data_IF_078926629554
#
_entry.id   IF_078926629554
#
_cell.length_a   1.000
_cell.length_b   1.000
_cell.length_c   1.000
_cell.angle_alpha   90.00
_cell.angle_beta   90.00
_cell.angle_gamma   90.00
#
_symmetry.space_group_name_H-M   'P 1'
#
loop_
_entity.id
_entity.type
_entity.pdbx_description
1 polymer ?
#
# COMPACT_ATOMS: atom_id res chain seq x y z
N UNK A 1 12.90 89.20 80.95
CA UNK A 1 13.62 88.59 80.60
C UNK A 1 13.64 87.54 79.30
N UNK A 2 13.70 86.70 78.51
CA UNK A 2 13.33 86.08 77.60
C UNK A 2 13.33 86.65 75.97
N UNK A 3 15.03 86.89 75.66
CA UNK A 3 15.83 85.85 74.58
C UNK A 3 14.81 85.47 73.39
N UNK A 4 15.76 86.37 72.75
CA UNK A 4 15.25 86.23 70.59
C UNK A 4 15.42 84.92 70.49
N UNK A 5 14.95 84.87 69.17
CA UNK A 5 15.66 83.97 68.10
C UNK A 5 15.31 85.14 66.85
N UNK A 6 16.21 85.93 65.95
CA UNK A 6 16.02 85.80 64.26
C UNK A 6 16.31 84.69 64.05
N UNK A 7 14.96 84.81 63.35
CA UNK A 7 15.06 83.52 62.21
C UNK A 7 15.05 84.31 60.81
N UNK A 8 16.44 83.82 60.66
CA UNK A 8 16.50 84.82 59.08
C UNK A 8 16.11 84.21 57.45
N UNK A 9 15.56 84.66 56.72
CA UNK A 9 14.51 83.94 55.61
C UNK A 9 15.73 83.43 55.03
N UNK A 10 16.21 82.39 54.52
CA UNK A 10 17.08 81.53 53.97
C UNK A 10 15.96 82.06 52.43
N UNK A 11 16.37 82.89 51.68
CA UNK A 11 16.11 82.80 50.70
C UNK A 11 17.67 82.11 49.31
N UNK A 12 17.91 80.77 49.83
CA UNK A 12 18.64 80.16 49.15
C UNK A 12 18.06 78.68 48.64
N UNK A 13 17.13 77.93 48.25
CA UNK A 13 16.89 76.93 47.95
C UNK A 13 17.34 76.39 46.65
N UNK A 14 17.36 77.32 45.45
CA UNK A 14 17.38 77.10 44.38
C UNK A 14 18.59 76.53 43.61
N UNK A 15 19.52 76.63 44.25
CA UNK A 15 21.26 76.46 43.50
C UNK A 15 21.70 75.25 44.22
N UNK A 16 21.18 74.63 44.81
CA UNK A 16 21.76 73.03 45.91
C UNK A 16 20.60 72.04 44.80
N UNK A 17 19.06 72.78 44.85
CA UNK A 17 18.46 71.54 44.32
C UNK A 17 18.92 71.64 42.70
N UNK A 18 19.75 72.74 42.19
CA UNK A 18 19.79 72.90 40.19
C UNK A 18 21.19 71.53 40.52
N UNK A 19 22.05 72.02 41.35
CA UNK A 19 23.24 71.17 41.37
C UNK A 19 23.11 69.54 41.70
N UNK A 20 21.80 69.39 42.85
CA UNK A 20 21.75 67.78 42.60
C UNK A 20 20.84 67.13 41.51
N UNK A 21 20.44 67.81 40.80
CA UNK A 21 19.83 68.12 39.34
C UNK A 21 20.68 67.27 38.65
N UNK A 22 21.84 68.29 38.44
CA UNK A 22 23.03 67.90 37.40
C UNK A 22 23.56 67.26 37.63
N UNK A 23 23.53 66.10 39.19
CA UNK A 23 24.47 65.23 39.29
C UNK A 23 23.83 64.09 39.03
N UNK A 24 22.61 63.91 39.41
CA UNK A 24 21.23 62.92 39.04
C UNK A 24 21.55 62.72 37.12
N UNK A 25 21.52 63.36 36.84
CA UNK A 25 21.53 63.77 35.13
C UNK A 25 23.04 63.50 34.56
N UNK A 26 24.27 63.43 35.21
CA UNK A 26 25.22 63.28 34.71
C UNK A 26 25.71 61.45 35.17
N UNK A 27 24.95 61.05 36.10
CA UNK A 27 25.00 59.68 36.56
C UNK A 27 24.20 58.55 35.85
N UNK A 28 22.69 59.75 35.35
CA UNK A 28 22.22 58.73 34.42
C UNK A 28 22.61 58.90 32.93
N UNK A 29 22.98 59.64 32.42
CA UNK A 29 24.26 59.82 31.11
C UNK A 29 25.28 58.81 30.96
N UNK A 30 25.95 58.55 32.14
CA UNK A 30 27.16 57.64 32.48
C UNK A 30 26.53 56.21 32.52
N UNK A 31 25.39 55.83 33.06
CA UNK A 31 24.78 55.10 33.26
C UNK A 31 24.17 54.46 31.92
N UNK A 32 23.44 55.42 30.96
CA UNK A 32 23.25 55.19 29.87
C UNK A 32 24.25 54.73 28.94
N UNK A 33 25.58 55.62 28.69
CA UNK A 33 26.51 55.58 28.24
C UNK A 33 26.89 53.84 28.56
N UNK A 34 26.99 53.15 29.66
CA UNK A 34 27.57 52.04 29.98
C UNK A 34 27.04 50.90 29.75
N UNK A 35 25.69 51.43 29.58
CA UNK A 35 24.55 50.21 29.71
C UNK A 35 24.25 49.81 27.83
N UNK A 36 24.24 51.75 27.29
CA UNK A 36 23.49 51.86 25.79
C UNK A 36 22.10 51.59 26.04
N UNK A 37 21.91 52.04 26.81
CA UNK A 37 19.76 51.33 27.46
C UNK A 37 19.65 52.65 28.33
N UNK A 38 18.53 53.62 27.33
CA UNK A 38 17.60 54.67 27.90
C UNK A 38 17.39 54.39 29.47
N UNK A 39 16.66 53.36 30.02
CA UNK A 39 16.22 53.12 31.17
C UNK A 39 16.81 50.90 31.38
N UNK A 40 17.65 50.84 32.36
CA UNK A 40 17.39 49.71 33.17
C UNK A 40 16.60 48.59 33.37
N UNK A 41 15.44 49.55 33.93
CA UNK A 41 14.37 48.97 34.76
C UNK A 41 12.82 50.01 33.80
N UNK A 42 12.27 48.61 33.44
CA UNK A 42 10.96 48.95 33.29
C UNK A 42 10.06 50.09 33.72
N UNK A 43 10.24 50.32 35.20
CA UNK A 43 10.50 51.48 36.10
C UNK A 43 10.21 52.24 34.87
N UNK A 44 11.67 53.21 34.62
CA UNK A 44 12.12 54.35 34.39
C UNK A 44 11.53 54.29 32.82
N UNK A 45 11.13 53.62 31.71
CA UNK A 45 10.73 53.56 30.50
C UNK A 45 9.29 54.28 30.39
N UNK A 46 8.47 54.75 31.44
CA UNK A 46 7.02 55.14 31.96
C UNK A 46 6.64 54.64 30.55
N UNK A 47 5.75 55.63 29.89
CA UNK A 47 4.84 55.34 28.69
C UNK A 47 5.48 54.07 27.72
N UNK A 48 6.76 54.41 27.37
CA UNK A 48 7.49 53.65 26.92
C UNK A 48 7.25 51.60 26.85
N UNK A 49 6.95 51.89 27.68
CA UNK A 49 7.38 50.16 28.96
C UNK A 49 6.29 49.19 28.02
N UNK A 50 4.90 49.10 27.19
CA UNK A 50 4.00 48.34 26.65
C UNK A 50 4.94 47.96 25.47
N UNK A 51 5.25 48.85 24.89
CA UNK A 51 6.09 49.19 23.75
C UNK A 51 7.69 48.55 23.63
N UNK A 52 8.04 48.22 24.48
CA UNK A 52 9.36 47.89 24.57
C UNK A 52 8.86 46.42 24.90
N UNK A 53 8.05 46.13 26.04
CA UNK A 53 7.46 44.33 26.09
C UNK A 53 7.38 43.68 25.10
N UNK A 54 5.95 44.64 24.67
CA UNK A 54 5.60 43.53 23.16
C UNK A 54 7.00 43.89 21.67
N UNK A 55 7.82 44.55 22.24
CA UNK A 55 9.06 44.14 20.88
C UNK A 55 9.76 43.13 21.43
N UNK A 56 9.80 43.04 22.54
CA UNK A 56 10.97 41.70 23.25
C UNK A 56 9.97 40.72 22.85
N UNK A 57 8.86 40.11 23.09
CA UNK A 57 7.46 39.59 22.62
C UNK A 57 7.93 39.47 21.52
N UNK A 58 7.73 40.26 20.31
CA UNK A 58 7.78 39.68 19.17
C UNK A 58 9.01 39.08 18.71
N UNK A 59 10.28 39.57 19.45
CA UNK A 59 11.80 39.06 19.36
C UNK A 59 11.70 37.37 19.56
N UNK A 60 10.89 37.06 20.94
CA UNK A 60 10.90 36.06 20.99
C UNK A 60 10.26 34.98 19.79
N UNK A 61 9.20 35.48 19.49
CA UNK A 61 8.76 34.43 18.62
C UNK A 61 8.83 34.57 17.28
N UNK A 62 9.80 35.74 16.95
CA UNK A 62 11.09 35.41 15.95
C UNK A 62 11.78 34.56 16.09
N UNK A 63 12.20 34.16 17.67
CA UNK A 63 13.24 33.39 17.93
C UNK A 63 12.31 32.29 17.69
N UNK A 64 11.14 31.59 17.63
CA UNK A 64 10.86 30.38 17.78
C UNK A 64 10.50 30.62 16.35
N UNK A 65 10.40 31.18 15.40
CA UNK A 65 9.89 30.38 13.56
C UNK A 65 11.16 30.70 13.65
N UNK A 66 12.18 31.33 13.54
CA UNK A 66 13.72 30.86 13.06
C UNK A 66 14.30 29.41 13.21
N UNK A 67 13.86 29.25 14.73
CA UNK A 67 14.19 27.52 14.99
C UNK A 67 12.80 26.34 14.38
N UNK A 68 12.07 26.96 14.22
CA UNK A 68 11.26 25.65 13.38
C UNK A 68 11.48 26.06 11.88
N UNK A 69 12.19 27.09 11.24
CA UNK A 69 12.25 27.02 9.90
C UNK A 69 13.91 26.54 9.86
N UNK A 70 14.58 26.67 10.98
CA UNK A 70 15.91 25.48 11.16
C UNK A 70 15.58 24.12 10.80
N UNK A 71 14.72 23.79 11.98
CA UNK A 71 14.15 22.37 11.71
C UNK A 71 13.51 21.51 10.47
N UNK A 72 12.57 22.84 9.33
CA UNK A 72 11.79 22.55 8.38
C UNK A 72 13.01 22.64 7.09
N UNK A 73 13.86 23.21 7.32
CA UNK A 73 15.24 22.85 6.83
C UNK A 73 15.76 21.98 5.99
N UNK A 74 16.31 21.24 7.38
CA UNK A 74 16.91 20.19 7.66
C UNK A 74 16.08 19.13 6.83
N UNK A 75 14.77 19.09 7.56
CA UNK A 75 14.11 17.79 6.72
C UNK A 75 13.94 17.97 5.35
N UNK A 76 13.71 19.11 4.77
CA UNK A 76 13.65 19.63 3.20
C UNK A 76 14.87 18.98 2.82
N UNK A 77 15.94 19.40 3.18
CA UNK A 77 17.88 19.08 2.38
C UNK A 77 17.74 17.46 2.43
N UNK A 78 17.20 17.01 3.66
CA UNK A 78 17.41 15.41 3.53
C UNK A 78 16.35 14.78 3.25
N UNK A 79 15.03 15.20 2.60
CA UNK A 79 13.77 14.92 1.64
C UNK A 79 14.40 14.79 0.56
N UNK A 80 15.10 15.94 0.04
CA UNK A 80 15.98 16.60 -1.07
C UNK A 80 16.64 15.17 -1.54
N UNK A 81 18.16 14.98 -0.52
CA UNK A 81 18.39 14.14 -0.97
C UNK A 81 18.50 12.25 -0.71
N UNK A 82 17.26 12.52 -0.29
CA UNK A 82 16.88 10.68 -0.32
C UNK A 82 15.78 11.03 -1.36
N UNK A 83 15.51 11.94 -2.04
CA UNK A 83 14.64 11.68 -3.38
C UNK A 83 15.57 11.19 -4.41
N UNK A 84 16.70 12.47 -4.22
CA UNK A 84 17.77 12.27 -5.16
C UNK A 84 18.25 10.30 -5.01
N UNK A 85 18.49 9.85 -4.15
CA UNK A 85 19.02 8.71 -3.93
C UNK A 85 18.21 7.41 -4.41
N UNK A 86 16.67 7.85 -3.97
CA UNK A 86 15.88 6.89 -4.76
C UNK A 86 16.29 7.23 -6.30
N UNK A 87 16.06 8.18 -7.13
CA UNK A 87 16.40 8.55 -8.33
C UNK A 87 17.14 7.64 -8.93
N UNK A 88 18.40 7.80 -8.17
CA UNK A 88 19.93 6.59 -8.60
C UNK A 88 19.27 5.57 -8.70
N UNK A 89 18.94 4.82 -7.10
CA UNK A 89 18.90 3.78 -7.25
C UNK A 89 17.94 2.62 -8.41
N UNK A 90 16.82 3.71 -8.80
CA UNK A 90 16.23 3.48 -10.22
C UNK A 90 16.70 3.41 -11.27
N UNK A 91 17.63 4.26 -11.87
CA UNK A 91 18.37 4.53 -13.30
C UNK A 91 19.48 3.37 -12.48
N UNK A 92 20.20 2.95 -11.82
CA UNK A 92 21.10 1.72 -11.71
C UNK A 92 20.36 0.51 -11.78
N UNK A 93 18.65 0.22 -10.98
CA UNK A 93 18.05 -0.97 -11.38
C UNK A 93 17.80 -1.28 -12.92
N UNK A 94 17.56 -0.26 -13.44
CA UNK A 94 17.08 -0.59 -14.86
C UNK A 94 18.64 -0.26 -15.29
N UNK A 95 19.24 -0.01 -15.32
CA UNK A 95 21.02 -0.16 -16.17
C UNK A 95 21.02 -1.78 -15.65
N UNK A 96 20.43 -2.17 -14.34
CA UNK A 96 21.24 -3.36 -14.32
C UNK A 96 20.06 -4.71 -14.72
N UNK A 97 18.84 -4.41 -15.68
CA UNK A 97 18.03 -4.73 -15.85
C UNK A 97 18.25 -5.46 -17.17
N UNK A 98 19.45 -6.02 -17.62
CA UNK A 98 19.51 -6.67 -19.24
C UNK A 98 18.40 -7.40 -19.92
N UNK A 99 17.41 -7.94 -20.35
CA UNK A 99 17.01 -8.97 -20.83
C UNK A 99 17.20 -9.87 -21.56
N UNK A 100 18.98 -9.45 -22.31
CA UNK A 100 19.30 -10.59 -23.03
C UNK A 100 20.30 -11.12 -21.93
N UNK A 101 20.62 -10.45 -20.91
CA UNK A 101 21.76 -11.27 -19.98
C UNK A 101 20.92 -11.94 -18.89
N UNK A 102 21.26 -13.73 -19.59
CA UNK A 102 20.67 -14.61 -18.29
C UNK A 102 21.69 -15.71 -17.90
N UNK A 103 22.40 -15.93 -17.09
CA UNK A 103 23.09 -16.31 -16.02
C UNK A 103 22.35 -16.43 -15.03
N UNK A 104 22.11 -18.00 -14.72
CA UNK A 104 21.25 -18.43 -13.62
C UNK A 104 22.38 -18.81 -12.38
N UNK A 105 22.47 -18.12 -11.48
CA UNK A 105 23.49 -18.53 -9.90
C UNK A 105 22.88 -19.68 -10.08
N UNK A 106 23.58 -20.75 -8.77
CA UNK A 106 23.14 -22.16 -8.26
C UNK A 106 22.40 -22.23 -7.63
N UNK A 107 22.07 -20.90 -7.05
CA UNK A 107 20.57 -20.74 -6.82
C UNK A 107 19.04 -20.40 -7.06
N UNK A 108 19.56 -20.74 -8.57
CA UNK A 108 17.86 -20.95 -9.78
C UNK A 108 17.81 -19.57 -9.81
N UNK A 109 18.33 -18.21 -9.53
CA UNK A 109 18.37 -17.24 -9.57
C UNK A 109 18.96 -16.31 -10.78
N UNK A 110 18.44 -15.48 -11.11
CA UNK A 110 19.50 -14.92 -12.03
C UNK A 110 20.11 -13.62 -11.60
N UNK A 111 21.39 -12.95 -12.07
CA UNK A 111 22.18 -12.02 -11.51
C UNK A 111 21.39 -11.12 -11.51
N UNK A 112 20.54 -10.35 -12.36
CA UNK A 112 19.90 -9.63 -12.32
C UNK A 112 18.64 -9.65 -11.40
N UNK A 113 18.31 -10.81 -11.10
CA UNK A 113 16.66 -10.91 -9.77
C UNK A 113 17.67 -10.77 -8.62
N UNK A 114 18.83 -10.71 -8.14
CA UNK A 114 19.84 -10.63 -6.99
C UNK A 114 20.26 -9.31 -7.01
N UNK A 115 20.53 -8.53 -8.33
CA UNK A 115 20.82 -6.94 -7.89
C UNK A 115 19.70 -6.14 -7.89
N UNK A 116 18.23 -6.19 -8.95
CA UNK A 116 17.05 -5.91 -8.17
C UNK A 116 16.65 -5.96 -7.10
N UNK A 117 17.11 -7.40 -6.56
CA UNK A 117 16.44 -7.30 -5.07
C UNK A 117 17.29 -6.11 -3.88
N UNK A 118 18.51 -6.63 -4.24
CA UNK A 118 19.57 -5.02 -3.50
C UNK A 118 18.97 -3.99 -3.69
N UNK A 119 18.63 -3.50 -4.99
CA UNK A 119 18.63 -2.36 -5.15
C UNK A 119 17.00 -1.51 -4.72
N UNK A 120 15.98 -2.60 -4.57
CA UNK A 120 14.60 -2.27 -3.84
C UNK A 120 15.01 -2.76 -2.41
N UNK A 121 15.54 -3.27 -1.87
CA UNK A 121 15.62 -3.37 -0.25
C UNK A 121 16.47 -1.83 0.02
N UNK A 122 17.32 -1.47 -0.79
CA UNK A 122 17.96 0.31 -0.58
C UNK A 122 17.07 0.92 -0.55
N UNK A 123 16.46 1.10 -1.90
CA UNK A 123 14.92 2.01 -1.90
C UNK A 123 14.14 1.90 -1.30
N UNK A 124 13.63 0.65 -0.41
CA UNK A 124 12.60 0.28 0.81
C UNK A 124 13.54 1.40 1.95
N UNK A 125 14.92 1.14 2.05
CA UNK A 125 15.60 1.45 3.15
C UNK A 125 15.55 2.91 3.52
N UNK A 126 15.72 3.73 2.55
CA UNK A 126 15.66 5.32 2.24
C UNK A 126 14.24 5.83 2.14
N UNK A 127 13.13 4.86 2.23
CA UNK A 127 11.38 5.52 2.16
C UNK A 127 11.96 5.67 4.17
N UNK A 128 12.67 4.84 4.83
CA UNK A 128 12.21 4.73 6.25
C UNK A 128 13.18 5.67 6.95
N UNK A 129 13.78 6.59 6.19
CA UNK A 129 14.83 7.71 6.50
C UNK A 129 14.40 8.59 8.18
N UNK A 130 14.97 8.47 8.71
CA UNK A 130 14.69 8.94 10.46
C UNK A 130 15.55 10.28 10.18
N UNK A 131 14.62 11.39 10.98
CA UNK A 131 15.49 12.99 11.34
C UNK A 131 15.00 13.27 12.45
N UNK A 132 15.76 13.13 13.98
CA UNK A 132 15.37 13.45 14.92
C UNK A 132 14.11 12.38 15.63
N UNK A 133 14.29 11.37 15.33
CA UNK A 133 12.93 10.38 15.87
C UNK A 133 12.26 10.65 15.15
N UNK A 134 12.20 11.12 13.94
CA UNK A 134 10.54 11.58 12.94
C UNK A 134 10.66 10.69 11.26
N UNK A 135 10.50 9.75 11.00
CA UNK A 135 10.14 9.42 9.81
C UNK A 135 9.96 10.53 8.84
N UNK A 136 10.32 10.67 7.94
CA UNK A 136 10.34 11.76 6.60
C UNK A 136 9.05 11.04 6.07
N UNK A 137 8.94 10.40 5.55
CA UNK A 137 8.48 9.87 4.40
C UNK A 137 6.40 9.27 5.11
N UNK A 138 6.74 9.31 6.50
CA UNK A 138 5.60 8.36 6.98
C UNK A 138 4.39 9.17 7.47
N UNK A 139 4.49 10.57 6.74
CA UNK A 139 3.35 11.45 6.41
C UNK A 139 2.26 12.33 7.55
N UNK A 140 1.13 12.18 8.11
CA UNK A 140 0.79 12.66 9.44
C UNK A 140 1.48 12.20 10.50
N UNK A 141 1.96 10.79 10.30
CA UNK A 141 2.24 9.50 11.90
C UNK A 141 3.64 9.55 11.74
N UNK A 142 4.42 10.42 12.16
CA UNK A 142 5.70 10.45 12.35
C UNK A 142 6.49 9.63 12.92
N UNK A 143 6.07 9.04 13.81
CA UNK A 143 6.58 7.90 14.77
C UNK A 143 6.77 6.30 14.38
N UNK A 144 5.95 6.07 13.51
CA UNK A 144 5.94 4.71 12.97
C UNK A 144 6.50 4.65 11.50
N UNK A 145 6.92 3.65 11.68
CA UNK A 145 7.95 3.06 10.59
C UNK A 145 6.85 3.27 8.75
N UNK A 146 7.57 3.49 7.81
CA UNK A 146 6.54 4.22 6.86
C UNK A 146 6.40 2.60 5.94
N UNK A 147 7.34 1.93 5.69
CA UNK A 147 7.72 0.63 4.81
C UNK A 147 7.98 -0.65 5.97
N UNK A 148 7.33 -1.82 5.40
CA UNK A 148 7.85 -2.71 6.38
C UNK A 148 8.91 -3.51 5.44
N UNK A 149 10.11 -3.93 6.11
CA UNK A 149 10.96 -4.70 5.63
C UNK A 149 10.58 -5.58 3.97
N UNK A 150 11.42 -6.23 3.02
CA UNK A 150 11.61 -6.12 1.93
C UNK A 150 10.88 -7.57 2.10
N UNK A 151 11.59 -8.41 2.74
CA UNK A 151 11.47 -9.45 3.39
C UNK A 151 10.12 -9.97 3.93
N UNK A 152 9.63 -9.08 5.12
CA UNK A 152 8.26 -9.47 5.12
C UNK A 152 7.25 -8.95 4.00
N UNK A 153 7.48 -7.84 3.14
CA UNK A 153 6.77 -7.85 1.64
C UNK A 153 6.31 -8.80 0.90
N UNK A 154 7.79 -9.33 0.49
CA UNK A 154 8.05 -10.73 -0.27
C UNK A 154 7.63 -12.29 -0.04
N UNK A 155 7.76 -12.25 1.42
CA UNK A 155 7.67 -13.54 2.65
C UNK A 155 6.53 -13.85 2.82
N UNK A 156 6.15 -13.25 3.86
CA UNK A 156 5.13 -12.75 4.96
C UNK A 156 5.69 -12.99 5.87
N UNK A 157 4.94 -13.20 7.05
CA UNK A 157 5.71 -13.34 8.50
C UNK A 157 4.99 -14.35 9.21
N UNK A 158 4.24 -15.37 8.27
CA UNK A 158 3.11 -16.34 8.77
C UNK A 158 1.55 -16.52 9.11
N UNK A 159 1.43 -15.11 9.34
CA UNK A 159 0.19 -14.41 10.01
C UNK A 159 -0.55 -13.50 8.28
N UNK A 160 0.57 -12.68 8.07
CA UNK A 160 0.06 -11.92 6.30
C UNK A 160 0.91 -13.18 5.41
N UNK A 161 0.19 -13.61 4.28
CA UNK A 161 1.26 -13.73 3.02
C UNK A 161 1.39 -12.80 2.11
N UNK A 162 3.26 -13.19 2.04
CA UNK A 162 3.63 -12.44 0.89
C UNK A 162 3.38 -12.38 -0.46
N UNK A 163 4.14 -11.75 -1.13
CA UNK A 163 3.85 -11.63 -2.52
C UNK A 163 4.06 -12.87 -2.91
N UNK A 164 4.81 -13.75 -2.82
CA UNK A 164 5.85 -15.08 -3.68
C UNK A 164 4.44 -15.78 -3.34
N UNK A 165 3.58 -15.70 -1.91
CA UNK A 165 2.77 -16.93 -1.41
C UNK A 165 1.85 -16.58 -2.64
N UNK A 166 1.18 -15.53 -2.52
CA UNK A 166 0.17 -14.83 -3.27
C UNK A 166 0.49 -15.11 -4.76
N UNK A 167 1.34 -15.10 -5.19
CA UNK A 167 1.53 -15.49 -6.54
C UNK A 167 2.02 -17.10 -6.81
N UNK A 168 2.69 -17.78 -6.18
CA UNK A 168 2.52 -18.83 -5.81
C UNK A 168 0.81 -19.74 -6.05
N UNK A 169 0.05 -19.36 -5.22
CA UNK A 169 -1.59 -19.89 -4.96
C UNK A 169 -2.04 -19.31 -6.75
N UNK A 170 -1.97 -18.08 -6.87
CA UNK A 170 -2.07 -17.65 -8.13
C UNK A 170 -1.93 -18.35 -9.75
N UNK A 171 -0.41 -18.72 -9.56
CA UNK A 171 0.16 -19.37 -10.64
C UNK A 171 -0.33 -20.70 -10.58
N UNK A 172 -0.81 -21.46 -9.52
CA UNK A 172 -1.38 -22.31 -9.17
C UNK A 172 -2.95 -22.56 -9.77
N UNK A 173 -3.25 -21.56 -9.19
CA UNK A 173 -5.03 -21.29 -9.60
C UNK A 173 -5.15 -21.08 -10.93
N UNK A 174 -4.37 -21.00 -12.05
CA UNK A 174 -4.32 -20.89 -13.33
C UNK A 174 -3.87 -21.84 -13.86
N UNK A 175 -2.86 -22.37 -13.47
CA UNK A 175 -2.21 -24.12 -14.26
C UNK A 175 -2.79 -24.83 -13.50
N UNK A 176 -2.81 -25.58 -12.73
CA UNK A 176 -3.71 -26.19 -11.86
C UNK A 176 -2.79 -27.50 -11.92
N UNK A 177 -3.20 -28.53 -11.22
CA UNK A 177 -2.75 -29.91 -11.99
C UNK A 177 -2.93 -30.70 -13.45
N UNK A 178 -4.22 -29.38 -14.03
CA UNK A 178 -5.07 -29.89 -15.08
C UNK A 178 -5.60 -28.83 -15.60
N UNK A 179 -4.84 -27.53 -15.79
CA UNK A 179 -5.48 -26.55 -16.26
C UNK A 179 -7.05 -25.75 -16.44
N UNK A 180 -7.77 -26.34 -15.04
CA UNK A 180 -8.80 -26.73 -14.68
C UNK A 180 -9.11 -25.65 -13.67
N UNK A 181 -8.05 -24.36 -13.37
CA UNK A 181 -8.02 -23.71 -12.65
C UNK A 181 -8.57 -23.80 -10.57
N UNK A 182 -8.06 -24.89 -10.55
CA UNK A 182 -8.27 -25.52 -9.13
C UNK A 182 -10.03 -26.26 -9.31
N UNK A 183 -10.36 -26.64 -9.96
CA UNK A 183 -11.81 -27.21 -10.31
C UNK A 183 -11.36 -29.03 -10.71
N UNK A 184 -11.69 -29.82 -10.25
CA UNK A 184 -11.42 -31.46 -10.76
C UNK A 184 -12.52 -31.95 -10.76
N UNK A 185 -12.73 -32.50 -11.75
CA UNK A 185 -13.54 -33.65 -12.57
C UNK A 185 -13.26 -34.67 -12.53
N UNK A 186 -14.65 -35.59 -11.87
CA UNK A 186 -14.40 -37.19 -11.52
C UNK A 186 -16.04 -37.28 -12.61
N UNK A 187 -15.98 -38.67 -12.90
CA UNK A 187 -16.80 -39.75 -13.26
C UNK A 187 -17.00 -41.11 -12.90
N UNK A 188 -17.84 -41.23 -12.09
CA UNK A 188 -18.27 -42.59 -11.46
C UNK A 188 -20.06 -43.09 -12.06
N UNK A 189 -19.60 -44.08 -12.96
CA UNK A 189 -20.93 -44.68 -13.36
C UNK A 189 -21.75 -43.30 -14.45
N UNK A 190 -23.03 -43.27 -13.84
CA UNK A 190 -23.61 -41.95 -14.09
C UNK A 190 -23.71 -40.72 -13.48
N UNK A 191 -22.86 -40.57 -12.84
CA UNK A 191 -22.28 -39.62 -12.11
C UNK A 191 -21.29 -39.04 -12.56
N UNK A 192 -21.22 -36.99 -12.78
CA UNK A 192 -20.04 -36.25 -13.32
C UNK A 192 -20.26 -35.46 -11.72
N UNK A 193 -19.16 -35.28 -11.33
CA UNK A 193 -18.63 -34.09 -10.26
C UNK A 193 -17.87 -33.48 -10.80
N UNK A 194 -17.89 -32.50 -10.29
CA UNK A 194 -17.15 -30.53 -10.56
C UNK A 194 -16.81 -30.64 -8.79
N UNK A 195 -15.30 -30.87 -8.35
CA UNK A 195 -15.22 -30.06 -7.11
C UNK A 195 -14.14 -28.82 -6.90
N UNK A 196 -14.11 -28.53 -6.14
CA UNK A 196 -13.07 -27.35 -5.85
C UNK A 196 -11.45 -28.09 -5.27
N UNK A 197 -10.69 -28.11 -5.60
CA UNK A 197 -9.70 -28.63 -4.89
C UNK A 197 -9.26 -27.54 -4.06
N UNK A 198 -10.08 -28.16 -2.32
CA UNK A 198 -9.68 -27.32 -1.22
C UNK A 198 -9.96 -26.01 -1.20
N UNK A 199 -10.10 -25.47 -0.28
CA UNK A 199 -10.27 -24.52 0.88
C UNK A 199 -9.08 -23.21 0.52
N UNK A 200 -9.21 -22.51 -0.98
CA UNK A 200 -8.66 -22.02 -1.02
C UNK A 200 -8.80 -20.18 -1.58
N UNK A 201 -7.99 -19.12 -1.75
CA UNK A 201 -8.69 -18.02 -1.83
C UNK A 201 -8.30 -17.29 -3.37
N UNK A 202 -7.85 -18.55 -4.36
CA UNK A 202 -7.66 -18.06 -5.37
C UNK A 202 -8.20 -19.36 -6.34
N UNK A 203 -8.54 -19.37 -7.43
CA UNK A 203 -8.90 -20.27 -8.39
C UNK A 203 -10.58 -20.15 -8.27
N UNK A 204 -11.58 -21.38 -9.40
CA UNK A 204 -12.77 -21.24 -9.74
C UNK A 204 -13.56 -21.18 -8.58
N UNK A 205 -14.70 -20.32 -7.84
CA UNK A 205 -15.27 -21.02 -7.29
C UNK A 205 -16.81 -21.46 -7.38
N UNK A 206 -17.31 -22.66 -7.46
CA UNK A 206 -18.63 -22.91 -7.62
C UNK A 206 -19.75 -22.18 -7.12
N UNK A 207 -20.36 -21.17 -7.88
CA UNK A 207 -21.56 -20.44 -7.29
C UNK A 207 -22.71 -21.00 -7.53
N UNK A 208 -23.17 -20.88 -8.71
CA UNK A 208 -24.75 -21.91 -9.11
C UNK A 208 -24.57 -22.63 -10.09
N UNK A 209 -25.61 -23.53 -10.42
CA UNK A 209 -25.64 -24.19 -11.58
C UNK A 209 -27.29 -24.39 -11.80
N UNK A 210 -27.84 -24.45 -13.48
CA UNK A 210 -28.96 -24.15 -14.09
C UNK A 210 -28.88 -25.16 -15.17
N UNK A 211 -30.22 -26.06 -14.99
CA UNK A 211 -30.26 -27.21 -16.24
C UNK A 211 -31.65 -27.11 -17.01
N UNK A 212 -31.59 -27.30 -17.84
CA UNK A 212 -32.35 -27.11 -18.97
C UNK A 212 -32.30 -29.00 -19.57
N UNK A 213 -32.04 -29.62 -19.05
CA UNK A 213 -32.13 -31.49 -19.18
C UNK A 213 -32.70 -31.87 -17.99
N UNK A 214 -34.32 -32.84 -18.81
CA UNK A 214 -34.95 -33.50 -17.64
C UNK A 214 -34.40 -34.78 -17.53
N UNK A 215 -33.32 -35.39 -17.61
CA UNK A 215 -33.36 -37.00 -17.04
C UNK A 215 -31.95 -36.52 -16.21
N UNK A 216 -31.83 -35.52 -15.63
CA UNK A 216 -30.43 -35.06 -14.71
C UNK A 216 -31.22 -34.76 -13.29
N UNK A 217 -30.23 -35.49 -12.38
CA UNK A 217 -30.14 -34.65 -11.30
C UNK A 217 -29.00 -34.50 -10.66
N UNK A 218 -29.55 -32.79 -10.06
CA UNK A 218 -28.44 -32.12 -9.80
C UNK A 218 -28.33 -32.02 -8.46
N UNK A 219 -27.20 -32.20 -7.67
CA UNK A 219 -26.77 -31.97 -6.06
C UNK A 219 -25.78 -30.95 -5.99
N UNK A 220 -25.70 -29.76 -5.81
CA UNK A 220 -24.68 -28.92 -5.24
C UNK A 220 -24.61 -29.04 -3.82
N UNK A 221 -23.06 -29.28 -3.00
CA UNK A 221 -22.81 -29.30 -1.87
C UNK A 221 -22.28 -27.58 -1.46
N UNK A 222 -22.79 -26.94 -1.03
CA UNK A 222 -21.80 -25.47 -0.68
C UNK A 222 -20.66 -25.53 0.28
N UNK A 223 -20.22 -25.45 0.20
CA UNK A 223 -19.00 -25.07 0.74
C UNK A 223 -17.37 -24.49 0.36
N UNK A 224 -16.14 -24.19 1.24
CA UNK A 224 -15.16 -24.68 0.67
C UNK A 224 -14.55 -25.99 1.41
N UNK A 225 -14.47 -27.06 0.73
CA UNK A 225 -14.72 -27.23 -0.78
C UNK A 225 -16.08 -27.06 -1.45
N UNK A 226 -16.16 -26.41 -2.11
CA UNK A 226 -17.69 -27.41 -2.59
C UNK A 226 -17.45 -27.90 -4.18
N UNK A 227 -18.68 -28.76 -3.88
CA UNK A 227 -18.69 -29.72 -4.80
C UNK A 227 -20.34 -29.57 -5.81
N UNK A 228 -20.19 -30.28 -7.05
CA UNK A 228 -21.35 -30.59 -8.11
C UNK A 228 -21.70 -31.70 -8.39
N UNK A 229 -22.35 -32.48 -8.04
CA UNK A 229 -22.66 -33.79 -8.71
C UNK A 229 -23.81 -33.99 -9.69
N UNK A 230 -23.69 -34.29 -10.99
CA UNK A 230 -24.95 -34.61 -11.85
C UNK A 230 -24.83 -35.79 -12.15
N UNK A 231 -25.84 -36.94 -11.45
CA UNK A 231 -26.23 -37.98 -12.07
C UNK A 231 -27.28 -37.57 -13.80
N UNK A 232 -26.89 -38.15 -14.30
CA UNK A 232 -27.68 -39.07 -15.62
C UNK A 232 -29.06 -40.06 -15.26
N UNK A 233 -29.78 -39.97 -14.77
CA UNK A 233 -30.69 -41.08 -15.04
C UNK A 233 -31.26 -41.90 -16.59
N UNK A 234 -30.58 -41.19 -17.51
CA UNK A 234 -30.69 -41.49 -19.14
C UNK A 234 -30.13 -40.78 -19.87
N UNK A 235 -30.21 -40.86 -21.30
CA UNK A 235 -29.44 -39.99 -21.80
C UNK A 235 -30.11 -38.39 -22.43
N UNK A 236 -29.16 -37.48 -22.12
CA UNK A 236 -30.09 -36.33 -22.44
C UNK A 236 -30.32 -35.97 -24.15
N UNK A 237 -31.55 -35.69 -24.21
CA UNK A 237 -32.10 -35.50 -25.85
C UNK A 237 -31.03 -34.17 -26.39
N UNK A 238 -31.20 -33.89 -27.54
CA UNK A 238 -30.83 -33.03 -28.41
C UNK A 238 -30.71 -32.19 -28.12
N UNK A 239 -29.90 -30.86 -27.97
CA UNK A 239 -30.22 -29.52 -27.34
C UNK A 239 -30.75 -29.32 -25.88
N UNK A 240 -30.66 -30.39 -25.01
CA UNK A 240 -30.47 -30.31 -23.37
C UNK A 240 -29.01 -29.51 -22.97
N UNK A 241 -29.14 -28.45 -22.26
CA UNK A 241 -28.16 -28.05 -21.66
C UNK A 241 -28.14 -27.88 -20.13
N UNK A 242 -26.41 -28.44 -19.85
CA UNK A 242 -26.26 -27.84 -18.06
C UNK A 242 -25.29 -26.70 -18.26
N UNK A 243 -24.93 -25.76 -17.20
CA UNK A 243 -24.76 -24.50 -17.21
C UNK A 243 -24.39 -24.33 -15.68
N UNK A 244 -22.85 -24.61 -15.91
CA UNK A 244 -22.02 -24.05 -14.38
C UNK A 244 -21.74 -22.55 -14.14
N UNK A 245 -21.95 -22.16 -13.43
CA UNK A 245 -21.66 -20.79 -12.98
C UNK A 245 -20.49 -20.66 -11.63
N UNK A 246 -19.27 -20.44 -12.23
CA UNK A 246 -18.24 -20.41 -11.40
C UNK A 246 -18.05 -18.94 -11.00
N UNK A 247 -17.16 -18.51 -9.90
CA UNK A 247 -16.42 -16.85 -9.55
C UNK A 247 -15.16 -17.51 -9.88
N UNK A 248 -14.77 -16.53 -10.51
CA UNK A 248 -13.04 -16.28 -9.74
C UNK A 248 -12.86 -14.97 -8.78
N UNK A 249 -12.28 -14.26 -8.13
CA UNK A 249 -11.67 -13.70 -7.03
C UNK A 249 -11.51 -12.40 -8.01
N UNK A 250 -11.63 -12.05 -8.91
CA UNK A 250 -11.61 -10.68 -9.55
C UNK A 250 -13.11 -10.08 -10.13
N UNK A 251 -14.38 -10.97 -9.53
CA UNK A 251 -15.30 -10.74 -9.89
C UNK A 251 -15.82 -11.20 -10.87
N UNK A 252 -15.29 -11.43 -12.07
CA UNK A 252 -15.53 -11.90 -13.10
C UNK A 252 -16.40 -13.47 -12.98
N UNK A 253 -18.01 -13.33 -13.56
CA UNK A 253 -18.23 -14.60 -13.75
C UNK A 253 -18.07 -15.50 -14.88
N UNK A 254 -17.39 -16.55 -14.27
CA UNK A 254 -17.39 -17.77 -15.55
C UNK A 254 -18.67 -18.79 -15.78
N UNK A 255 -18.58 -18.69 -17.28
CA UNK A 255 -19.78 -19.99 -17.84
C UNK A 255 -19.22 -20.93 -18.51
N UNK A 256 -19.10 -22.28 -18.12
CA UNK A 256 -19.06 -23.29 -18.83
C UNK A 256 -20.17 -23.62 -18.97
N UNK A 257 -20.43 -24.10 -20.32
CA UNK A 257 -21.79 -25.12 -21.43
C UNK A 257 -21.20 -26.61 -21.20
N UNK A 258 -21.89 -27.16 -21.29
CA UNK A 258 -22.11 -28.86 -21.55
C UNK A 258 -23.40 -28.97 -22.19
N UNK A 259 -22.64 -29.24 -23.51
CA UNK A 259 -24.20 -30.01 -24.80
C UNK A 259 -23.93 -31.42 -24.86
N UNK A 260 -25.03 -32.06 -24.85
CA UNK A 260 -25.08 -33.38 -25.09
C UNK A 260 -25.11 -33.74 -26.61
N UNK A 261 -24.73 -33.98 -27.35
CA UNK A 261 -24.34 -34.76 -28.81
C UNK A 261 -24.95 -35.84 -28.75
N UNK A 262 -25.98 -36.50 -29.46
CA UNK A 262 -26.92 -37.47 -29.26
C UNK A 262 -25.96 -38.71 -30.49
N UNK A 263 -25.45 -39.58 -30.02
CA UNK A 263 -25.29 -40.54 -30.99
C UNK A 263 -25.91 -40.96 -32.25
N UNK A 264 -25.30 -40.55 -33.72
CA UNK A 264 -26.56 -40.85 -34.92
C UNK A 264 -26.42 -42.16 -34.81
N UNK A 265 -27.77 -42.74 -34.81
CA UNK A 265 -28.50 -44.35 -35.17
C UNK A 265 -28.64 -44.27 -36.63
N UNK A 266 -27.53 -44.73 -37.49
CA UNK A 266 -27.84 -44.75 -38.95
C UNK A 266 -29.11 -45.78 -39.07
N UNK A 267 -30.20 -45.76 -39.71
CA UNK A 267 -30.93 -46.86 -40.11
C UNK A 267 -30.23 -48.18 -40.85
N UNK A 268 -30.42 -48.86 -40.61
CA UNK A 268 -29.74 -50.42 -41.09
C UNK A 268 -30.41 -50.40 -42.60
N UNK A 269 -29.74 -50.04 -44.01
CA UNK A 269 -30.24 -51.15 -45.33
C UNK A 269 -29.23 -52.33 -45.21
N UNK A 270 -29.82 -53.45 -46.16
CA UNK A 270 -29.37 -54.68 -45.71
C UNK A 270 -27.73 -55.09 -46.62
N UNK A 271 -27.49 -55.67 -46.50
CA UNK A 271 -26.11 -56.63 -47.48
C UNK A 271 -25.53 -55.38 -48.41
N UNK A 272 -23.97 -55.61 -47.54
CA UNK A 272 -23.05 -55.56 -48.49
C UNK A 272 -21.66 -55.39 -48.08
N UNK A 273 -20.51 -56.30 -47.48
CA UNK A 273 -19.43 -56.77 -46.86
C UNK A 273 -18.51 -55.79 -47.49
N UNK A 274 -18.13 -55.13 -46.48
CA UNK A 274 -16.07 -54.08 -45.58
C UNK A 274 -15.94 -54.16 -44.81
N UNK A 275 -15.30 -54.60 -44.48
CA UNK A 275 -14.31 -54.46 -43.35
C UNK A 275 -14.72 -53.58 -41.82
N UNK A 276 -14.42 -53.86 -40.76
CA UNK A 276 -14.73 -53.11 -39.15
C UNK A 276 -13.93 -52.09 -39.20
N UNK A 277 -14.06 -50.66 -39.29
CA UNK A 277 -14.10 -49.74 -39.01
C UNK A 277 -13.59 -49.61 -37.40
N UNK A 278 -12.80 -48.84 -36.67
CA UNK A 278 -12.76 -48.80 -34.93
C UNK A 278 -13.94 -47.92 -34.37
N UNK A 279 -14.63 -48.42 -33.73
CA UNK A 279 -15.86 -47.86 -33.21
C UNK A 279 -14.88 -46.69 -32.28
N UNK A 280 -15.31 -45.33 -32.68
CA UNK A 280 -14.88 -44.05 -31.96
C UNK A 280 -15.87 -43.82 -30.52
N UNK A 281 -15.47 -43.71 -29.96
CA UNK A 281 -16.28 -43.44 -28.29
C UNK A 281 -16.65 -42.55 -28.47
N UNK A 282 -17.88 -42.01 -28.49
CA UNK A 282 -18.63 -40.79 -28.19
C UNK A 282 -18.30 -39.74 -26.65
N UNK A 283 -17.19 -38.60 -26.81
CA UNK A 283 -16.88 -38.22 -26.15
C UNK A 283 -17.51 -36.68 -25.35
N UNK A 284 -18.39 -36.64 -24.59
CA UNK A 284 -18.83 -35.63 -24.36
C UNK A 284 -18.23 -34.11 -24.20
N UNK A 285 -17.97 -33.74 -25.01
CA UNK A 285 -16.89 -32.64 -24.85
C UNK A 285 -17.15 -31.15 -23.98
N UNK A 286 -16.63 -31.47 -23.06
CA UNK A 286 -16.68 -29.93 -22.58
C UNK A 286 -16.36 -28.76 -23.53
N UNK A 287 -16.65 -28.00 -23.80
CA UNK A 287 -16.68 -26.96 -24.94
C UNK A 287 -16.35 -25.85 -24.48
N UNK A 288 -14.66 -25.79 -24.44
CA UNK A 288 -13.89 -24.54 -23.69
C UNK A 288 -13.94 -24.24 -21.87
N UNK A 289 -13.12 -25.01 -21.75
CA UNK A 289 -12.12 -24.35 -20.51
C UNK A 289 -11.86 -23.17 -20.28
N UNK A 290 -13.15 -22.40 -19.42
CA UNK A 290 -12.68 -21.22 -19.23
C UNK A 290 -11.17 -20.76 -18.41
N UNK A 291 -10.64 -20.07 -18.89
CA UNK A 291 -9.42 -19.29 -18.21
C UNK A 291 -9.64 -18.17 -17.27
N UNK A 292 -9.30 -17.94 -16.09
CA UNK A 292 -9.76 -17.18 -14.81
C UNK A 292 -9.37 -15.44 -15.71
N UNK A 293 -8.40 -15.79 -16.20
CA UNK A 293 -7.48 -14.27 -16.54
C UNK A 293 -7.71 -14.04 -18.29
N UNK A 294 -9.12 -14.55 -19.41
CA UNK A 294 -8.61 -14.53 -20.73
C UNK A 294 -8.85 -13.25 -20.66
N UNK A 295 -7.69 -12.53 -21.64
CA UNK A 295 -8.37 -11.29 -21.97
C UNK A 295 -8.78 -11.38 -23.45
N UNK A 296 -9.75 -11.56 -23.42
CA UNK A 296 -11.07 -11.26 -24.62
C UNK A 296 -9.92 -10.12 -25.67
N UNK A 297 -8.73 -10.64 -26.57
CA UNK A 297 -8.75 -9.76 -27.88
C UNK A 297 -9.95 -9.64 -28.56
N UNK A 298 -10.51 -9.05 -28.50
CA UNK A 298 -11.78 -8.54 -30.12
C UNK A 298 -10.62 -9.25 -31.37
N UNK A 299 -11.07 -10.17 -32.34
CA UNK A 299 -10.78 -10.69 -33.40
C UNK A 299 -10.44 -9.37 -33.91
#
# INVERSE_FOLDING_TARGET
MAINPYGGGFSAPSQVTYLTSLRNQMNDLQRQLGTNLKSETYGGLGSERVLNLSMKQQLSEIGVYKQTIQIADLRLSTLDQASERLEDIRIEAKAATDRNNFELFSDGRTSTQTSTEIALREFMAHLNTDVGGRYLFSGKTADTLPVQSLDFVLKGDGNYAGLKTVVGEYNQADLGALNSGRLTTARVGTQVSVAEDGAHPFGFKIDSVASGATNVSITQTAGPPATLDVDFAGQPQPGETIRVFSRCRTGRKARSRSASSAARTIPSSPSSAVRPRPIRPSSSRMRSTPRCNARQTPS
#
